data_IF_308164231058
#
_entry.id   IF_308164231058
#
_cell.length_a   1.000
_cell.length_b   1.000
_cell.length_c   1.000
_cell.angle_alpha   90.00
_cell.angle_beta   90.00
_cell.angle_gamma   90.00
#
_symmetry.space_group_name_H-M   'P 1'
#
loop_
_entity.id
_entity.type
_entity.pdbx_description
1 polymer ?
#
# COMPACT_ATOMS: atom_id res chain seq x y z
N UNK A 1 39.61 -20.57 -20.14
CA UNK A 1 38.28 -20.80 -20.49
C UNK A 1 37.19 -20.03 -19.96
N UNK A 2 38.05 -18.39 -19.55
CA UNK A 2 37.08 -17.94 -18.94
C UNK A 2 36.59 -16.59 -19.43
N UNK A 3 36.57 -16.00 -20.76
CA UNK A 3 36.45 -15.02 -21.62
C UNK A 3 35.00 -15.36 -21.72
N UNK A 4 34.15 -16.30 -22.05
CA UNK A 4 33.23 -17.03 -22.63
C UNK A 4 31.94 -17.10 -21.37
N UNK A 5 32.05 -17.01 -20.30
CA UNK A 5 31.17 -16.21 -18.81
C UNK A 5 30.92 -15.09 -19.00
N UNK A 6 31.97 -14.49 -18.55
CA UNK A 6 31.97 -12.80 -18.72
C UNK A 6 30.97 -12.17 -19.72
N UNK A 7 31.36 -13.07 -21.12
CA UNK A 7 30.46 -12.33 -22.13
C UNK A 7 28.97 -12.53 -22.19
N UNK A 8 28.36 -14.05 -21.31
CA UNK A 8 26.70 -14.52 -21.35
C UNK A 8 26.38 -13.12 -19.64
N UNK A 9 27.20 -12.67 -18.83
CA UNK A 9 26.25 -11.86 -17.91
C UNK A 9 26.35 -10.08 -18.85
N UNK A 10 26.99 -10.21 -19.87
CA UNK A 10 26.97 -8.73 -20.73
C UNK A 10 26.14 -8.78 -21.91
N UNK A 11 26.03 -10.28 -22.56
CA UNK A 11 24.92 -10.56 -23.42
C UNK A 11 23.38 -10.64 -23.35
N UNK A 12 22.87 -10.18 -22.01
CA UNK A 12 21.69 -9.70 -22.10
C UNK A 12 21.37 -8.64 -22.79
N UNK A 13 21.22 -8.87 -24.12
CA UNK A 13 20.19 -7.98 -25.04
C UNK A 13 19.50 -7.37 -24.50
N UNK A 14 19.52 -6.08 -23.86
CA UNK A 14 18.12 -5.41 -23.07
C UNK A 14 16.73 -5.81 -23.72
N UNK A 15 16.31 -7.51 -23.51
CA UNK A 15 15.31 -7.67 -24.36
C UNK A 15 14.27 -6.15 -23.84
N UNK A 16 13.63 -5.64 -24.62
CA UNK A 16 13.06 -4.46 -24.52
C UNK A 16 11.62 -5.47 -24.55
N UNK A 17 10.94 -4.85 -23.31
CA UNK A 17 9.97 -5.71 -22.33
C UNK A 17 9.01 -5.67 -23.50
N UNK A 18 8.38 -6.69 -24.22
CA UNK A 18 7.28 -6.29 -25.21
C UNK A 18 5.99 -7.95 -24.67
N UNK A 19 4.72 -7.45 -25.18
CA UNK A 19 3.64 -8.26 -24.46
C UNK A 19 2.74 -8.20 -23.72
N UNK A 20 1.69 -8.60 -23.50
CA UNK A 20 1.07 -8.40 -22.44
C UNK A 20 1.29 -8.42 -20.98
N UNK A 21 1.06 -8.09 -20.01
CA UNK A 21 1.49 -7.55 -18.35
C UNK A 21 0.01 -7.96 -17.88
N UNK A 22 -0.40 -8.79 -16.96
CA UNK A 22 -1.80 -8.88 -16.16
C UNK A 22 -0.96 -8.12 -14.79
N UNK A 23 -1.69 -6.95 -14.17
CA UNK A 23 -0.96 -6.55 -13.32
C UNK A 23 -2.27 -5.70 -12.28
N UNK A 24 -2.79 -6.36 -10.91
CA UNK A 24 -3.21 -6.36 -10.03
C UNK A 24 -2.70 -5.08 -8.94
N UNK A 25 -3.84 -4.48 -8.30
CA UNK A 25 -3.89 -3.64 -7.15
C UNK A 25 -4.61 -4.01 -6.57
N UNK A 26 -4.97 -3.12 -4.99
CA UNK A 26 -6.61 -2.30 -4.61
C UNK A 26 -6.94 -1.31 -4.64
N UNK A 27 -8.30 -0.85 -4.14
CA UNK A 27 -9.03 -0.10 -5.39
C UNK A 27 -8.47 1.29 -5.13
N UNK A 28 -8.52 1.66 -3.90
CA UNK A 28 -8.10 2.94 -4.03
C UNK A 28 -6.63 2.92 -3.83
N UNK A 29 -5.26 2.63 -3.93
CA UNK A 29 -3.64 2.52 -4.12
C UNK A 29 -3.43 2.35 -5.77
N UNK A 30 -4.42 1.80 -6.57
CA UNK A 30 -4.26 0.86 -7.82
C UNK A 30 -4.82 2.42 -8.70
N UNK A 31 -6.13 3.12 -8.07
CA UNK A 31 -6.34 4.71 -8.62
C UNK A 31 -5.38 5.63 -8.74
N UNK A 32 -4.98 5.28 -7.15
CA UNK A 32 -4.58 7.11 -7.28
C UNK A 32 -2.69 6.77 -7.43
N UNK A 33 -2.17 6.00 -6.79
CA UNK A 33 -1.07 5.55 -6.83
C UNK A 33 -0.38 5.01 -8.38
N UNK A 34 -0.83 3.57 -8.13
CA UNK A 34 -0.30 2.53 -9.63
C UNK A 34 -0.38 2.88 -11.06
N UNK A 35 -1.62 3.64 -10.35
CA UNK A 35 -1.76 3.98 -12.62
C UNK A 35 -1.68 4.94 -13.13
N UNK A 36 -0.75 6.00 -12.49
CA UNK A 36 -0.01 7.06 -12.75
C UNK A 36 1.16 6.75 -13.24
N UNK A 37 1.82 5.61 -12.52
CA UNK A 37 2.83 5.15 -12.84
C UNK A 37 3.33 3.90 -14.13
N UNK A 38 1.62 3.19 -14.11
CA UNK A 38 1.42 2.61 -15.07
C UNK A 38 1.19 3.00 -16.54
N UNK A 39 1.21 4.60 -16.61
CA UNK A 39 0.92 5.16 -17.54
C UNK A 39 2.10 5.86 -18.16
N UNK A 40 3.15 6.26 -17.18
CA UNK A 40 4.44 6.52 -17.14
C UNK A 40 4.93 5.26 -17.95
N UNK A 41 4.89 4.02 -17.69
CA UNK A 41 5.50 2.97 -18.02
C UNK A 41 5.08 2.61 -19.54
N UNK A 42 3.73 2.79 -19.85
CA UNK A 42 3.33 2.38 -20.88
C UNK A 42 4.29 3.24 -22.00
N UNK A 43 4.31 4.87 -21.75
CA UNK A 43 5.48 5.53 -22.20
C UNK A 43 6.28 5.64 -22.87
N UNK A 44 7.20 4.70 -22.00
CA UNK A 44 8.79 4.79 -21.69
C UNK A 44 9.13 3.37 -22.76
N UNK A 45 8.16 2.24 -22.40
CA UNK A 45 8.28 0.61 -22.90
C UNK A 45 6.97 0.75 -23.77
N UNK A 46 6.64 1.27 -25.08
CA UNK A 46 5.75 1.13 -25.93
C UNK A 46 5.43 -0.62 -26.21
N UNK A 47 5.87 -1.25 -26.43
CA UNK A 47 5.85 -2.77 -26.61
C UNK A 47 5.45 -3.45 -25.78
N UNK A 48 5.18 -3.29 -24.76
CA UNK A 48 4.43 -3.42 -23.39
C UNK A 48 3.14 -3.25 -23.27
N UNK A 49 2.02 -4.08 -23.34
CA UNK A 49 0.54 -4.00 -23.07
C UNK A 49 0.13 -3.98 -21.60
N UNK A 50 -0.24 -3.39 -21.21
CA UNK A 50 -0.68 -3.56 -19.87
C UNK A 50 -1.86 -3.25 -19.30
N UNK A 51 -2.34 -4.81 -19.02
CA UNK A 51 -3.71 -5.00 -18.53
C UNK A 51 -3.98 -4.23 -16.53
N UNK A 52 -4.48 -3.45 -16.15
CA UNK A 52 -4.75 -3.29 -14.87
C UNK A 52 -5.91 -3.83 -14.26
N UNK A 53 -6.02 -4.82 -13.35
CA UNK A 53 -7.44 -4.41 -13.06
C UNK A 53 -7.05 -4.14 -11.49
N UNK A 54 -8.41 -3.94 -10.65
CA UNK A 54 -8.01 -3.46 -9.14
C UNK A 54 -9.59 -3.92 -8.59
N UNK A 55 -8.76 -5.00 -7.10
CA UNK A 55 -9.89 -5.47 -6.51
C UNK A 55 -9.19 -5.54 -4.75
N UNK A 56 -10.19 -5.68 -4.00
CA UNK A 56 -9.90 -5.91 -3.11
C UNK A 56 -9.99 -7.08 -1.80
N UNK A 57 -9.83 -8.22 -2.98
CA UNK A 57 -9.54 -9.62 -2.41
C UNK A 57 -8.49 -9.92 -2.72
N UNK A 58 -8.30 -11.25 -2.01
CA UNK A 58 -7.01 -11.96 -2.48
C UNK A 58 -7.38 -12.54 -3.79
N UNK A 59 -6.35 -12.60 -4.84
CA UNK A 59 -5.69 -12.87 -6.11
C UNK A 59 -5.22 -13.97 -6.20
N UNK A 60 -5.63 -15.24 -6.34
CA UNK A 60 -4.72 -16.33 -6.40
C UNK A 60 -3.95 -16.31 -8.45
N UNK A 61 -2.44 -15.71 -8.15
CA UNK A 61 -1.75 -15.05 -9.41
C UNK A 61 -1.76 -16.31 -9.85
N UNK A 62 -1.21 -17.35 -9.44
CA UNK A 62 -1.09 -18.79 -10.58
C UNK A 62 -2.53 -18.86 -11.06
N UNK A 63 -3.70 -19.20 -10.42
CA UNK A 63 -5.10 -19.93 -11.51
C UNK A 63 -5.59 -18.42 -11.91
N UNK A 64 -5.52 -17.30 -11.53
CA UNK A 64 -5.82 -16.47 -12.23
C UNK A 64 -5.30 -15.26 -13.60
N UNK A 65 -4.24 -15.92 -13.86
CA UNK A 65 -2.83 -15.26 -14.72
C UNK A 65 -2.94 -14.15 -14.67
N UNK A 66 -2.19 -13.87 -13.39
CA UNK A 66 -1.72 -12.56 -12.88
C UNK A 66 -0.33 -12.38 -13.08
N UNK A 67 0.33 -11.61 -13.79
CA UNK A 67 1.84 -11.26 -13.84
C UNK A 67 2.32 -10.94 -12.32
N UNK A 68 1.35 -9.66 -11.93
CA UNK A 68 2.61 -8.87 -10.59
C UNK A 68 1.48 -8.15 -10.24
N UNK A 69 1.36 -8.68 -8.43
CA UNK A 69 0.32 -7.71 -7.92
C UNK A 69 0.89 -6.26 -6.75
N UNK A 70 0.88 -5.42 -6.88
CA UNK A 70 1.32 -4.24 -6.67
C UNK A 70 0.27 -4.00 -5.15
N UNK A 71 0.94 -4.89 -4.02
CA UNK A 71 0.40 -4.79 -2.56
C UNK A 71 1.01 -3.76 -1.40
N UNK A 72 -0.18 -3.20 -0.77
CA UNK A 72 0.35 -2.81 0.43
C UNK A 72 -0.14 -3.47 1.57
N UNK A 73 0.84 -3.50 2.70
CA UNK A 73 0.82 -4.44 3.98
C UNK A 73 2.13 -5.48 3.51
N UNK A 74 2.57 -5.79 4.69
CA UNK A 74 3.57 -6.89 4.94
C UNK A 74 3.55 -8.27 4.40
N UNK A 75 2.11 -8.78 5.27
CA UNK A 75 2.06 -10.07 4.88
C UNK A 75 1.71 -10.45 3.54
N UNK A 76 2.86 -11.45 3.19
CA UNK A 76 2.71 -11.51 2.16
C UNK A 76 3.35 -13.15 2.03
N UNK A 77 2.36 -13.81 1.25
CA UNK A 77 3.03 -15.44 1.31
C UNK A 77 4.45 -15.68 1.06
N UNK A 78 4.82 -17.37 1.95
CA UNK A 78 5.76 -17.38 1.48
C UNK A 78 6.35 -18.36 -0.04
N UNK A 79 5.38 -18.59 -0.41
CA UNK A 79 5.79 -19.12 -1.39
C UNK A 79 5.70 -18.26 -3.23
N UNK A 80 5.57 -16.62 -2.88
CA UNK A 80 5.85 -15.89 -3.63
C UNK A 80 6.76 -14.83 -3.70
N UNK A 81 7.44 -14.16 -4.61
CA UNK A 81 8.46 -13.19 -5.16
C UNK A 81 7.86 -12.05 -4.21
N UNK A 82 8.32 -11.32 -2.80
CA UNK A 82 8.40 -9.74 -3.11
C UNK A 82 9.45 -9.28 -3.38
N UNK A 83 9.40 -7.62 -4.09
CA UNK A 83 10.22 -6.86 -3.82
C UNK A 83 9.35 -5.27 -3.44
N UNK A 84 10.33 -4.89 -2.56
CA UNK A 84 9.88 -3.88 -2.10
C UNK A 84 9.74 -2.56 -3.09
N UNK A 85 8.48 -1.32 -3.01
CA UNK A 85 8.31 -0.61 -3.94
C UNK A 85 9.14 0.95 -3.43
N UNK A 86 8.07 0.74 -1.93
CA UNK A 86 8.09 1.92 -1.32
C UNK A 86 7.82 1.89 0.15
N UNK A 87 8.46 2.64 0.91
CA UNK A 87 8.11 2.44 2.38
C UNK A 87 6.95 3.02 2.47
N UNK A 88 5.91 2.55 3.38
CA UNK A 88 4.64 3.28 3.76
C UNK A 88 4.55 3.16 5.19
N UNK A 89 3.27 3.70 5.87
CA UNK A 89 2.72 3.66 7.16
C UNK A 89 1.37 3.74 7.04
N UNK A 90 0.46 3.72 7.90
CA UNK A 90 -0.33 3.78 8.43
C UNK A 90 -0.46 4.61 9.71
N UNK A 91 -1.39 6.12 10.07
CA UNK A 91 -1.38 6.44 10.98
C UNK A 91 -2.97 6.71 11.29
N UNK A 92 -3.03 6.97 12.88
CA UNK A 92 -4.51 7.26 13.26
C UNK A 92 -4.87 8.36 13.09
N UNK A 93 -5.98 9.05 12.56
CA UNK A 93 -6.06 10.21 12.21
C UNK A 93 -7.85 10.77 12.30
N UNK A 94 -8.39 11.47 12.37
CA UNK A 94 -9.85 12.11 12.46
C UNK A 94 -10.27 13.34 11.52
N UNK A 95 -10.77 13.74 11.67
CA UNK A 95 -11.66 14.80 11.39
C UNK A 95 -11.63 16.34 12.71
N UNK A 96 -11.34 17.52 12.26
CA UNK A 96 -11.08 18.14 13.06
C UNK A 96 -12.96 18.49 14.16
N UNK A 97 -13.42 18.01 13.27
CA UNK A 97 -14.97 18.44 13.87
C UNK A 97 -15.19 17.30 14.73
N UNK A 98 -14.39 15.83 14.73
CA UNK A 98 -15.34 14.63 15.26
C UNK A 98 -13.98 14.97 16.45
N UNK A 99 -12.84 15.87 16.25
CA UNK A 99 -12.22 16.20 18.03
C UNK A 99 -12.47 17.24 18.57
N UNK A 100 -13.37 18.00 18.03
CA UNK A 100 -14.27 19.15 18.63
C UNK A 100 -15.51 18.40 19.64
N UNK A 101 -15.90 17.54 19.16
CA UNK A 101 -17.34 16.52 19.46
C UNK A 101 -16.98 15.45 20.35
N UNK A 102 -16.13 14.63 20.54
CA UNK A 102 -15.65 13.76 21.40
C UNK A 102 -13.94 13.94 22.19
N UNK A 103 -13.50 14.88 21.68
CA UNK A 103 -12.10 15.04 22.41
C UNK A 103 -11.19 14.48 21.91
N UNK A 104 -9.97 14.95 21.71
CA UNK A 104 -8.53 14.14 21.17
C UNK A 104 -8.69 13.00 22.33
N UNK A 105 -8.36 11.78 21.59
CA UNK A 105 -7.41 10.34 22.65
C UNK A 105 -6.31 10.93 23.36
N UNK A 106 -6.05 10.16 23.79
CA UNK A 106 -4.77 10.11 25.25
C UNK A 106 -3.82 9.09 25.05
N UNK A 107 -4.67 7.65 25.52
CA UNK A 107 -4.18 6.52 25.44
C UNK A 107 -4.54 5.51 24.40
N UNK A 108 -3.83 4.99 23.93
CA UNK A 108 -4.45 3.88 23.15
C UNK A 108 -5.71 2.76 23.47
N UNK A 109 -5.99 2.89 24.85
CA UNK A 109 -7.45 2.10 25.41
C UNK A 109 -8.01 3.08 24.99
N UNK A 110 -8.36 4.46 24.89
CA UNK A 110 -9.11 4.96 24.97
C UNK A 110 -9.86 5.10 23.24
N UNK A 111 -9.70 4.30 22.33
CA UNK A 111 -9.99 4.29 21.10
C UNK A 111 -11.17 2.84 21.15
N UNK A 112 -11.25 2.00 22.23
CA UNK A 112 -12.04 1.44 22.81
C UNK A 112 -13.44 1.53 22.90
N UNK A 113 -13.39 3.12 23.47
CA UNK A 113 -14.54 3.80 23.34
C UNK A 113 -15.29 4.72 22.41
N UNK A 114 -14.20 5.20 21.53
CA UNK A 114 -14.47 6.22 20.15
C UNK A 114 -14.71 5.48 19.68
N UNK A 115 -15.82 5.95 18.53
CA UNK A 115 -16.20 5.51 17.18
C UNK A 115 -15.26 5.35 16.58
N UNK A 116 -15.02 4.38 16.01
CA UNK A 116 -13.99 3.67 14.88
C UNK A 116 -13.87 3.16 13.41
N UNK A 117 -13.84 3.71 12.59
CA UNK A 117 -14.19 3.69 10.93
C UNK A 117 -13.35 2.20 10.94
N UNK A 118 -13.60 0.84 10.64
CA UNK A 118 -13.00 -0.05 10.34
C UNK A 118 -13.25 -0.58 9.11
N UNK A 119 -12.30 -0.74 8.48
CA UNK A 119 -11.82 -1.47 7.20
C UNK A 119 -12.08 -3.12 7.15
N UNK A 120 -12.51 -3.81 6.70
CA UNK A 120 -12.81 -5.13 7.07
C UNK A 120 -11.42 -5.41 6.03
N UNK A 121 -9.97 -5.51 6.18
CA UNK A 121 -8.99 -5.86 5.51
C UNK A 121 -8.77 -7.30 5.36
N UNK A 122 -8.06 -7.96 4.25
CA UNK A 122 -8.11 -9.18 4.01
C UNK A 122 -8.00 -10.50 4.80
N UNK A 123 -6.71 -10.06 5.58
CA UNK A 123 -5.65 -10.96 6.57
C UNK A 123 -5.13 -10.35 7.93
N UNK A 124 -6.82 -9.18 8.22
CA UNK A 124 -6.41 -9.13 9.73
C UNK A 124 -7.84 -9.31 9.96
N UNK A 125 -7.78 -9.94 11.82
CA UNK A 125 -9.21 -9.59 12.64
C UNK A 125 -9.82 -8.46 12.54
N UNK A 126 -11.22 -8.65 11.94
CA UNK A 126 -12.18 -7.79 11.92
C UNK A 126 -12.44 -6.88 13.15
N UNK A 127 -11.50 -5.44 13.18
CA UNK A 127 -12.02 -4.67 14.60
C UNK A 127 -10.71 -4.63 15.43
N UNK A 128 -9.80 -5.45 14.93
CA UNK A 128 -8.54 -5.37 15.67
C UNK A 128 -6.99 -4.51 14.95
N UNK A 129 -6.89 -3.39 15.46
CA UNK A 129 -5.49 -2.19 15.14
C UNK A 129 -4.12 -3.10 15.71
N UNK A 130 -3.65 -3.42 14.33
CA UNK A 130 -1.73 -3.62 14.52
C UNK A 130 -0.70 -2.38 14.83
N UNK A 131 -0.33 -2.24 16.33
CA UNK A 131 0.21 -0.51 16.31
C UNK A 131 1.77 -0.81 15.81
N UNK A 132 2.55 -0.36 16.18
CA UNK A 132 3.73 -0.04 16.67
C UNK A 132 3.74 1.16 17.34
N UNK A 133 4.94 1.50 18.59
CA UNK A 133 5.60 2.42 18.65
C UNK A 133 7.13 2.38 18.94
N UNK A 134 7.87 3.45 19.75
CA UNK A 134 9.30 3.10 20.19
C UNK A 134 9.16 1.89 21.36
N UNK A 135 8.10 1.54 21.52
CA UNK A 135 8.12 0.52 22.95
C UNK A 135 7.82 -0.87 22.08
N UNK A 136 7.49 -0.99 21.31
CA UNK A 136 7.35 -2.14 20.43
C UNK A 136 5.94 -2.75 19.52
N UNK A 137 5.22 -4.05 19.32
CA UNK A 137 4.36 -3.70 18.88
C UNK A 137 2.73 -3.61 19.92
N UNK A 138 1.77 -2.87 19.44
CA UNK A 138 0.49 -2.99 20.68
C UNK A 138 -0.53 -3.43 19.64
N UNK A 139 -1.53 -3.99 20.12
CA UNK A 139 -2.93 -4.71 19.41
C UNK A 139 -4.06 -4.10 20.15
N UNK A 140 -5.13 -3.03 19.83
CA UNK A 140 -6.24 -2.85 20.30
C UNK A 140 -7.79 -3.44 19.43
N UNK A 141 -8.04 -3.52 20.14
CA UNK A 141 -9.74 -3.88 19.74
C UNK A 141 -10.25 -2.34 19.53
N UNK A 142 -10.94 -2.49 18.60
CA UNK A 142 -11.55 -1.06 18.01
C UNK A 142 -13.24 -1.64 17.53
N UNK A 143 -13.94 -0.39 18.08
CA UNK A 143 -15.47 -1.08 17.29
C UNK A 143 -15.89 0.33 16.67
N UNK A 144 -16.96 0.49 16.03
CA UNK A 144 -17.58 1.63 15.84
C UNK A 144 -18.99 1.40 14.40
N UNK A 145 -19.32 2.42 14.37
CA UNK A 145 -20.94 2.55 13.93
C UNK A 145 -21.00 2.01 12.15
N UNK A 146 -19.37 2.24 11.70
CA UNK A 146 -19.23 2.17 10.19
C UNK A 146 -18.41 0.88 10.03
N UNK A 147 -18.00 0.03 9.12
CA UNK A 147 -17.28 -0.46 8.69
C UNK A 147 -17.33 -0.72 7.08
N UNK A 148 -16.38 -0.75 6.83
CA UNK A 148 -16.30 -1.24 4.74
C UNK A 148 -15.15 -2.23 4.71
N UNK A 149 -15.26 -2.33 3.34
CA UNK A 149 -14.27 -3.11 3.01
C UNK A 149 -12.93 -2.20 1.87
N UNK A 150 -13.87 -0.95 1.54
CA UNK A 150 -13.60 -0.23 0.77
C UNK A 150 -12.82 1.00 1.29
N UNK A 151 -11.31 1.69 0.90
CA UNK A 151 -10.25 2.34 1.84
C UNK A 151 -11.10 3.98 2.02
N UNK A 152 -11.55 3.58 0.46
CA UNK A 152 -12.06 5.50 0.12
C UNK A 152 -13.51 5.49 0.66
N UNK A 153 -13.88 4.81 1.03
CA UNK A 153 -15.27 4.81 1.98
C UNK A 153 -15.37 5.09 3.61
N UNK A 154 -14.06 4.70 3.97
CA UNK A 154 -13.76 4.68 5.19
C UNK A 154 -13.10 6.45 5.55
N UNK A 155 -12.15 6.40 4.27
CA UNK A 155 -11.18 8.08 3.62
C UNK A 155 -12.72 8.95 4.28
N UNK A 156 -13.64 8.76 3.49
CA UNK A 156 -15.05 9.94 3.39
C UNK A 156 -15.64 10.17 4.33
N UNK A 157 -15.62 8.94 5.61
CA UNK A 157 -16.72 9.10 6.45
C UNK A 157 -15.54 9.68 7.89
N UNK A 158 -14.39 9.62 7.60
CA UNK A 158 -13.40 10.17 8.04
C UNK A 158 -13.58 11.49 8.10
N UNK A 159 -13.08 12.34 6.76
CA UNK A 159 -13.75 13.44 6.41
C UNK A 159 -15.21 13.90 7.03
N UNK A 160 -15.60 13.41 6.79
CA UNK A 160 -17.35 13.76 7.15
C UNK A 160 -17.31 13.27 8.45
N UNK A 161 -16.61 13.31 9.82
CA UNK A 161 -16.31 13.25 11.06
C UNK A 161 -17.01 12.03 11.63
N UNK A 162 -16.89 10.69 10.93
CA UNK A 162 -17.58 9.74 11.53
C UNK A 162 -16.66 8.76 12.81
N UNK A 163 -15.93 9.20 13.24
CA UNK A 163 -14.85 8.79 13.52
C UNK A 163 -13.12 8.62 13.17
N UNK A 164 -12.64 7.77 14.23
CA UNK A 164 -10.72 7.52 14.18
C UNK A 164 -10.53 6.15 13.11
N UNK A 165 -9.62 7.05 11.97
CA UNK A 165 -9.54 5.95 11.15
C UNK A 165 -8.13 5.69 11.28
N UNK A 166 -7.99 4.23 11.05
CA UNK A 166 -5.96 3.75 10.64
C UNK A 166 -6.07 3.67 9.03
N UNK A 167 -5.25 5.05 8.33
CA UNK A 167 -5.04 5.05 7.24
C UNK A 167 -3.89 5.23 6.77
N UNK A 168 -3.44 4.56 5.21
CA UNK A 168 -2.23 4.73 4.87
C UNK A 168 -1.95 6.38 4.60
N UNK A 169 -0.25 6.53 4.70
CA UNK A 169 -0.09 7.96 4.55
C UNK A 169 -0.45 8.64 3.37
N UNK A 170 -0.04 7.82 2.41
CA UNK A 170 -0.39 8.44 0.81
C UNK A 170 -1.49 8.30 0.70
N UNK A 171 -2.39 8.58 1.32
CA UNK A 171 -4.32 8.59 1.00
C UNK A 171 -4.38 9.68 2.00
N UNK A 172 -4.26 9.83 2.95
CA UNK A 172 -4.05 10.93 3.96
C UNK A 172 -3.13 12.19 4.16
N UNK A 173 -2.16 11.98 3.82
CA UNK A 173 -1.03 13.42 3.98
C UNK A 173 -1.55 14.28 3.21
N UNK A 174 -1.93 14.95 2.23
CA UNK A 174 -2.76 16.01 1.99
C UNK A 174 -4.22 16.48 2.66
N UNK A 175 -4.94 15.82 3.27
CA UNK A 175 -6.06 15.89 4.42
C UNK A 175 -5.33 16.59 5.42
N UNK A 176 -4.02 15.84 6.01
CA UNK A 176 -3.47 15.96 7.28
C UNK A 176 -2.82 17.27 6.98
N UNK A 177 -1.69 17.75 6.04
CA UNK A 177 -1.38 19.52 5.38
C UNK A 177 -2.25 20.13 5.43
N UNK A 178 -3.63 20.07 4.69
CA UNK A 178 -4.63 20.79 4.70
C UNK A 178 -5.07 21.25 5.64
N UNK A 179 -5.33 20.50 6.91
CA UNK A 179 -6.23 20.67 8.35
C UNK A 179 -7.36 19.82 7.72
N UNK A 180 -8.00 19.55 6.83
CA UNK A 180 -9.13 18.29 7.21
C UNK A 180 -9.39 17.20 7.72
N UNK A 181 -8.22 16.72 7.99
CA UNK A 181 -7.68 15.57 8.81
C UNK A 181 -6.75 16.39 9.72
N UNK A 182 -6.58 15.30 11.10
CA UNK A 182 -5.87 15.51 12.25
C UNK A 182 -5.00 14.30 12.61
N UNK A 183 -4.13 14.10 12.69
CA UNK A 183 -3.61 12.95 13.44
C UNK A 183 -3.47 13.16 14.86
N UNK A 184 -3.96 11.64 15.36
CA UNK A 184 -4.19 11.44 16.74
C UNK A 184 -2.99 10.07 17.08
N UNK A 185 -2.49 10.12 18.19
CA UNK A 185 -1.94 9.33 18.99
C UNK A 185 -0.61 8.98 18.20
N UNK A 186 0.12 10.31 17.75
CA UNK A 186 1.03 10.28 16.83
C UNK A 186 2.01 9.52 16.86
N UNK A 187 2.46 9.03 18.54
CA UNK A 187 3.44 7.88 18.71
C UNK A 187 2.93 6.17 18.22
N UNK A 188 1.52 6.22 17.37
CA UNK A 188 1.85 4.97 17.09
C UNK A 188 1.61 5.28 15.34
N UNK A 189 1.96 3.94 14.85
CA UNK A 189 1.34 3.82 13.75
C UNK A 189 1.96 2.41 13.24
N UNK A 190 1.09 1.77 12.02
CA UNK A 190 1.01 0.16 11.47
C UNK A 190 2.09 0.34 10.30
N UNK A 191 3.61 -0.36 10.20
CA UNK A 191 4.23 -0.26 8.91
C UNK A 191 3.30 -0.84 8.01
N UNK A 192 3.39 -0.55 6.38
CA UNK A 192 2.53 -1.16 5.51
C UNK A 192 3.10 -1.03 3.90
N UNK A 193 4.65 -1.39 4.16
CA UNK A 193 5.33 -1.06 2.61
C UNK A 193 4.53 -1.85 1.56
N UNK A 194 4.42 -1.11 0.39
CA UNK A 194 4.57 -1.82 -1.04
C UNK A 194 6.04 -2.52 -1.30
N UNK A 195 4.77 -3.04 -1.91
CA UNK A 195 5.77 -4.58 -2.59
C UNK A 195 4.95 -5.16 -4.51
N UNK A 196 5.92 -4.79 -4.83
CA UNK A 196 5.71 -5.60 -6.25
C UNK A 196 5.68 -7.41 -5.82
N UNK A 197 4.78 -8.26 -6.08
CA UNK A 197 4.54 -9.62 -5.87
C UNK A 197 4.54 -10.28 -6.67
N UNK A 198 4.80 -11.31 -6.90
CA UNK A 198 4.85 -12.23 -8.37
C UNK A 198 5.08 -13.76 -7.63
N UNK A 199 5.00 -15.06 -8.49
CA UNK A 199 5.31 -15.94 -8.67
C UNK A 199 6.61 -16.55 -9.21
N UNK A 200 7.45 -17.59 -8.30
CA UNK A 200 8.62 -17.46 -8.68
C UNK A 200 8.87 -17.85 -10.33
N UNK A 201 8.25 -18.40 -11.09
CA UNK A 201 8.58 -18.74 -12.72
C UNK A 201 8.45 -17.88 -13.53
N UNK A 202 8.11 -16.60 -12.88
CA UNK A 202 8.18 -15.14 -13.33
C UNK A 202 9.21 -14.05 -12.93
N UNK A 203 10.06 -15.01 -11.82
CA UNK A 203 11.44 -14.64 -11.70
C UNK A 203 12.38 -13.90 -12.94
N UNK A 204 12.45 -14.30 -13.58
CA UNK A 204 13.50 -14.28 -15.01
C UNK A 204 12.64 -13.52 -16.52
N UNK A 205 11.31 -13.39 -16.12
CA UNK A 205 10.85 -12.69 -17.20
C UNK A 205 11.15 -11.03 -17.46
N UNK A 206 11.76 -10.65 -18.46
CA UNK A 206 12.11 -9.35 -18.63
C UNK A 206 10.92 -8.24 -18.48
N UNK A 207 9.98 -8.68 -18.86
CA UNK A 207 8.96 -7.52 -18.64
C UNK A 207 8.17 -7.41 -17.51
N UNK A 208 8.27 -8.59 -16.28
CA UNK A 208 8.41 -7.96 -15.18
C UNK A 208 8.93 -7.17 -14.42
N UNK A 209 10.81 -8.35 -14.18
CA UNK A 209 11.91 -7.40 -13.77
C UNK A 209 11.75 -5.63 -14.34
N UNK A 210 11.68 -5.81 -15.59
CA UNK A 210 11.76 -4.02 -15.58
C UNK A 210 10.49 -3.15 -15.55
N UNK A 211 9.58 -3.87 -15.87
CA UNK A 211 8.22 -3.02 -14.77
C UNK A 211 8.46 -2.64 -13.20
N UNK A 212 8.97 -3.59 -12.61
CA UNK A 212 9.36 -3.95 -11.11
C UNK A 212 10.39 -2.45 -10.22
N UNK A 213 11.54 -2.75 -11.65
CA UNK A 213 12.73 -1.55 -11.54
C UNK A 213 11.80 -0.23 -12.03
N UNK A 214 11.25 0.08 -13.04
CA UNK A 214 10.65 1.33 -13.00
C UNK A 214 9.82 1.69 -12.09
N UNK A 215 8.94 1.12 -11.70
CA UNK A 215 7.89 0.98 -10.37
C UNK A 215 8.39 1.83 -8.83
N UNK A 216 9.93 0.74 -9.07
CA UNK A 216 10.89 1.18 -7.76
C UNK A 216 11.41 3.01 -7.77
N UNK A 217 11.94 3.03 -9.13
CA UNK A 217 12.33 4.10 -9.35
C UNK A 217 11.36 5.22 -9.74
N UNK A 218 10.08 5.00 -9.82
CA UNK A 218 8.96 6.06 -9.97
C UNK A 218 8.93 6.24 -8.57
N UNK A 219 8.44 5.27 -8.01
CA UNK A 219 7.93 5.91 -6.47
C UNK A 219 9.16 6.15 -5.60
N UNK A 220 10.74 6.32 -6.14
CA UNK A 220 11.36 6.84 -5.27
C UNK A 220 11.71 8.19 -5.43
N UNK A 221 10.64 8.94 -6.45
CA UNK A 221 10.35 10.26 -6.67
C UNK A 221 8.91 10.88 -6.37
N UNK A 222 7.69 10.20 -6.84
CA UNK A 222 6.80 10.71 -6.38
C UNK A 222 5.88 9.92 -5.23
N UNK A 223 6.61 9.35 -4.77
CA UNK A 223 5.57 8.74 -2.93
C UNK A 223 6.02 9.56 -2.10
N UNK A 224 4.79 9.90 -2.03
CA UNK A 224 4.65 10.47 -0.77
C UNK A 224 5.56 10.31 0.73
N UNK A 225 6.46 11.62 1.20
CA UNK A 225 7.26 10.90 2.04
C UNK A 225 6.76 10.76 3.92
N UNK A 226 6.99 9.89 4.36
CA UNK A 226 6.28 10.09 6.16
C UNK A 226 7.80 10.14 6.75
N UNK A 227 7.52 11.32 7.96
CA UNK A 227 8.46 11.29 8.90
C UNK A 227 7.95 10.56 10.15
N UNK A 228 8.99 9.63 10.38
CA UNK A 228 8.84 9.21 12.13
C UNK A 228 9.28 10.21 13.91
N UNK A 229 9.10 11.08 13.37
CA UNK A 229 10.03 12.29 13.73
C UNK A 229 9.59 12.11 15.27
N UNK A 230 7.90 11.60 15.11
CA UNK A 230 6.99 11.65 16.48
C UNK A 230 6.56 10.30 17.09
N UNK A 231 7.62 9.25 16.35
CA UNK A 231 7.01 8.05 16.72
C UNK A 231 7.86 7.03 17.52
#
# INVERSE_FOLDING_TARGET
QDVGQMMDELSDVRQVPQGMLRIISSFGFGRQVVAPALSALAKAYPQLELRFDVEDRLVDLVNEGVDLDIRIGDDIAPNLIARKLATNYRILCASPEFIAQHGAPKHLTDLSALPCLVIKERDHPFGVWQLRNKEGPHAIKVTGPLSSNHGEIVHQWCLDGQGIALRSWWDVSENIASGHLVQVLPEYYQPANVWAVYVSRLATSAKVRITVEFLRQYFAEHYPNFSLEHA
#
